data_IF_156712539101
#
_entry.id   IF_156712539101
#
_cell.length_a   1.000
_cell.length_b   1.000
_cell.length_c   1.000
_cell.angle_alpha   90.00
_cell.angle_beta   90.00
_cell.angle_gamma   90.00
#
_symmetry.space_group_name_H-M   'P 1'
#
loop_
_entity.id
_entity.type
_entity.pdbx_description
1 polymer ?
#
# COMPACT_ATOMS: atom_id res chain seq x y z
N UNK A 1 24.07 31.33 35.66
CA UNK A 1 23.68 32.20 33.95
C UNK A 1 24.45 30.99 33.11
N UNK A 2 25.55 30.44 33.37
CA UNK A 2 26.49 29.70 32.20
C UNK A 2 25.76 28.35 32.06
N UNK A 3 24.95 27.81 32.84
CA UNK A 3 24.03 26.78 32.96
C UNK A 3 23.23 26.54 31.98
N UNK A 4 22.49 27.74 32.02
CA UNK A 4 20.90 28.45 31.63
C UNK A 4 21.15 28.79 29.75
N UNK A 5 22.44 28.89 29.62
CA UNK A 5 22.73 29.67 28.29
C UNK A 5 22.88 27.88 27.84
N UNK A 6 24.14 26.99 27.95
CA UNK A 6 24.34 26.11 27.47
C UNK A 6 22.81 24.81 27.33
N UNK A 7 22.11 24.84 28.44
CA UNK A 7 20.88 24.24 27.94
C UNK A 7 19.77 24.73 27.17
N UNK A 8 20.24 26.02 27.01
CA UNK A 8 19.46 26.77 25.50
C UNK A 8 19.92 25.90 24.57
N UNK A 9 20.88 26.12 24.20
CA UNK A 9 22.19 25.47 23.16
C UNK A 9 21.59 24.45 22.42
N UNK A 10 22.01 23.69 23.90
CA UNK A 10 22.02 21.73 23.52
C UNK A 10 20.28 21.84 23.49
N UNK A 11 19.47 22.41 23.77
CA UNK A 11 18.02 22.49 23.33
C UNK A 11 17.06 22.57 21.77
N UNK A 12 18.54 23.73 21.52
CA UNK A 12 17.92 24.14 20.10
C UNK A 12 19.14 23.30 19.03
N UNK A 13 20.08 22.60 19.55
CA UNK A 13 20.47 21.67 18.74
C UNK A 13 19.96 20.19 18.84
N UNK A 14 19.10 19.97 19.48
CA UNK A 14 18.31 18.73 19.44
C UNK A 14 16.99 19.05 18.72
N UNK A 15 16.18 20.35 18.74
CA UNK A 15 15.74 20.57 17.92
C UNK A 15 15.91 20.59 16.15
N UNK A 16 16.59 20.94 16.00
CA UNK A 16 17.65 21.32 14.61
C UNK A 16 17.64 20.02 13.97
N UNK A 17 18.28 18.91 15.34
CA UNK A 17 18.23 17.37 14.84
C UNK A 17 17.09 16.62 14.01
N UNK A 18 16.46 16.83 15.15
CA UNK A 18 14.88 16.32 14.97
C UNK A 18 14.20 16.57 13.61
N UNK A 19 14.24 18.09 13.67
CA UNK A 19 13.99 18.50 12.25
C UNK A 19 14.61 17.95 11.19
N UNK A 20 15.63 17.87 11.30
CA UNK A 20 16.28 17.14 9.66
C UNK A 20 16.12 15.57 9.28
N UNK A 21 16.16 15.57 10.92
CA UNK A 21 16.10 13.94 10.45
C UNK A 21 14.34 12.99 10.16
N UNK A 22 13.12 14.13 10.54
CA UNK A 22 12.15 14.31 10.17
C UNK A 22 11.68 14.93 8.46
N UNK A 23 12.60 15.59 8.49
CA UNK A 23 12.55 15.87 6.63
C UNK A 23 13.55 14.50 5.75
N UNK A 24 14.44 14.26 6.52
CA UNK A 24 15.43 12.85 5.70
C UNK A 24 14.17 11.93 5.44
N UNK A 25 13.21 11.61 6.13
CA UNK A 25 12.23 10.61 6.87
C UNK A 25 11.30 10.86 5.70
N UNK A 26 10.71 12.24 5.53
CA UNK A 26 9.85 12.50 4.91
C UNK A 26 9.97 12.35 3.53
N UNK A 27 11.62 12.84 3.13
CA UNK A 27 11.97 12.55 1.60
C UNK A 27 12.49 10.85 0.84
N UNK A 28 12.24 10.10 1.88
CA UNK A 28 12.93 8.38 1.75
C UNK A 28 11.83 7.74 0.77
N UNK A 29 10.82 8.18 -0.17
CA UNK A 29 10.21 7.53 -0.90
C UNK A 29 10.75 6.18 -1.32
N UNK A 30 10.03 4.95 -0.60
CA UNK A 30 10.73 3.43 -1.22
C UNK A 30 10.00 3.38 -2.39
N UNK A 31 10.09 2.58 -3.29
CA UNK A 31 9.26 2.20 -4.49
C UNK A 31 8.40 1.12 -3.88
N UNK A 32 7.04 1.89 -3.38
CA UNK A 32 5.48 1.08 -3.03
C UNK A 32 5.01 1.89 -3.55
N UNK A 33 4.30 1.18 -4.43
CA UNK A 33 2.78 1.97 -4.65
C UNK A 33 1.64 1.81 -3.97
N UNK A 34 1.21 2.34 -3.49
CA UNK A 34 0.21 2.47 -2.04
C UNK A 34 -1.38 3.45 -2.05
N UNK A 35 -2.27 2.69 -1.64
CA UNK A 35 -3.00 3.71 -1.61
C UNK A 35 -3.69 3.06 0.25
N UNK A 36 -4.65 4.44 0.95
CA UNK A 36 -5.36 3.73 2.09
C UNK A 36 -6.06 4.40 1.96
N UNK A 37 -6.90 4.15 2.35
CA UNK A 37 -8.32 3.95 2.82
C UNK A 37 -9.42 3.46 4.05
N UNK A 38 -10.62 3.70 3.71
CA UNK A 38 -11.54 3.89 4.76
C UNK A 38 -12.56 2.72 4.82
N UNK A 39 -13.05 2.26 5.39
CA UNK A 39 -14.32 0.92 5.04
C UNK A 39 -15.91 1.98 4.34
N UNK A 40 -16.59 2.67 5.53
CA UNK A 40 -17.54 3.20 5.48
C UNK A 40 -17.51 5.13 4.88
N UNK A 41 -16.46 5.07 4.63
CA UNK A 41 -16.18 6.99 4.86
C UNK A 41 -16.75 7.74 3.11
N UNK A 42 -15.75 6.69 1.99
CA UNK A 42 -15.06 6.63 0.77
C UNK A 42 -15.80 6.53 -0.03
N UNK A 43 -17.06 5.97 0.25
CA UNK A 43 -18.56 5.46 -0.71
C UNK A 43 -20.04 5.44 -0.27
N UNK A 44 -20.09 6.42 -0.53
CA UNK A 44 -22.05 6.67 -0.37
C UNK A 44 -22.36 5.45 -1.89
N UNK A 45 -22.23 4.45 -2.16
CA UNK A 45 -23.05 3.87 -3.07
C UNK A 45 -24.45 4.27 -3.26
N UNK A 46 -24.93 4.44 -4.21
CA UNK A 46 -26.22 3.99 -4.36
C UNK A 46 -26.90 2.79 -4.38
N UNK A 47 -27.18 2.11 -3.38
CA UNK A 47 -27.57 0.62 -3.38
C UNK A 47 -28.65 -0.14 -3.96
N UNK A 48 -27.95 -0.39 -5.43
CA UNK A 48 -28.44 -1.58 -6.37
C UNK A 48 -28.15 -2.83 -5.34
N UNK A 49 -28.96 -3.57 -5.42
CA UNK A 49 -28.18 -4.56 -4.35
C UNK A 49 -28.36 -6.39 -6.07
N UNK A 50 -28.90 -5.57 -6.61
CA UNK A 50 -28.64 -6.29 -7.88
C UNK A 50 -27.40 -6.51 -8.83
N UNK A 51 -26.71 -5.27 -8.72
CA UNK A 51 -25.21 -4.94 -9.59
C UNK A 51 -24.17 -5.74 -8.50
N UNK A 52 -24.69 -5.45 -7.06
CA UNK A 52 -23.38 -6.01 -6.19
C UNK A 52 -23.72 -7.91 -6.15
N UNK A 53 -24.85 -8.56 -6.74
CA UNK A 53 -24.81 -9.81 -6.75
C UNK A 53 -24.08 -10.94 -8.12
N UNK A 54 -24.28 -9.61 -9.13
CA UNK A 54 -23.83 -9.83 -10.38
C UNK A 54 -22.22 -9.54 -10.21
N UNK A 55 -22.06 -8.74 -9.68
CA UNK A 55 -20.27 -8.61 -9.60
C UNK A 55 -19.55 -9.85 -8.71
N UNK A 56 -20.58 -9.98 -7.51
CA UNK A 56 -19.91 -10.83 -6.61
C UNK A 56 -19.75 -12.68 -7.20
N UNK A 57 -20.98 -12.71 -8.18
CA UNK A 57 -21.45 -13.92 -8.33
C UNK A 57 -20.18 -13.56 -9.81
N UNK A 58 -20.04 -13.00 -10.42
CA UNK A 58 -18.73 -12.80 -11.50
C UNK A 58 -17.01 -12.59 -10.97
N UNK A 59 -17.15 -12.19 -9.70
CA UNK A 59 -16.02 -12.61 -9.41
C UNK A 59 -15.27 -13.77 -8.77
N UNK A 60 -16.56 -14.99 -8.53
CA UNK A 60 -16.52 -15.93 -7.69
C UNK A 60 -16.40 -16.97 -8.98
N UNK A 61 -17.05 -16.79 -10.37
CA UNK A 61 -16.63 -17.45 -11.44
C UNK A 61 -15.27 -17.00 -11.88
N UNK A 62 -14.76 -15.93 -11.91
CA UNK A 62 -13.71 -15.51 -12.52
C UNK A 62 -12.47 -16.10 -11.58
N UNK A 63 -12.65 -16.58 -10.20
CA UNK A 63 -12.05 -16.90 -8.80
C UNK A 63 -10.81 -15.57 -8.52
N UNK A 64 -11.76 -14.61 -8.37
CA UNK A 64 -10.92 -13.38 -8.26
C UNK A 64 -10.30 -13.90 -6.85
N UNK A 65 -8.74 -13.58 -6.37
CA UNK A 65 -8.20 -13.45 -5.02
C UNK A 65 -9.03 -12.88 -4.47
N UNK A 66 -9.34 -13.49 -2.80
CA UNK A 66 -10.08 -12.64 -2.07
C UNK A 66 -8.67 -12.30 -0.67
N UNK A 67 -8.78 -10.87 -0.55
CA UNK A 67 -7.95 -10.24 0.51
C UNK A 67 -9.21 -9.75 1.96
N UNK A 68 -8.24 -10.32 2.91
CA UNK A 68 -8.89 -10.29 4.21
C UNK A 68 -8.02 -9.75 5.24
N UNK A 69 -9.21 -9.12 5.66
CA UNK A 69 -8.67 -7.90 6.87
C UNK A 69 -8.04 -8.87 8.17
N UNK A 70 -7.62 -8.09 9.41
CA UNK A 70 -7.15 -6.86 9.10
C UNK A 70 -5.49 -7.58 8.89
N UNK A 71 -4.90 -8.66 8.29
CA UNK A 71 -3.93 -8.35 7.12
C UNK A 71 -3.97 -9.98 6.38
N UNK A 72 -3.42 -9.14 5.31
CA UNK A 72 -3.70 -9.98 3.74
C UNK A 72 -2.02 -9.73 2.99
N UNK A 73 -1.36 -11.24 2.40
CA UNK A 73 -0.56 -10.97 1.53
C UNK A 73 -0.79 -12.28 0.66
N UNK A 74 -0.81 -11.39 -0.96
CA UNK A 74 -1.05 -12.30 -1.60
C UNK A 74 0.29 -12.37 -2.69
N UNK A 75 0.99 -13.27 -3.37
CA UNK A 75 1.77 -13.10 -4.29
C UNK A 75 1.49 -13.29 -5.61
N UNK A 76 1.57 -12.36 -6.32
CA UNK A 76 1.08 -12.56 -7.60
C UNK A 76 2.17 -12.09 -8.89
N UNK A 77 1.63 -12.11 -10.06
CA UNK A 77 2.19 -11.54 -11.40
C UNK A 77 1.31 -10.65 -12.35
N UNK A 78 1.67 -9.28 -13.13
CA UNK A 78 1.25 -9.16 -14.14
C UNK A 78 2.33 -9.49 -15.49
N UNK A 79 1.49 -9.36 -16.43
CA UNK A 79 2.64 -8.86 -17.79
C UNK A 79 2.34 -7.16 -17.56
N UNK A 80 3.64 -6.27 -17.71
CA UNK A 80 3.21 -5.01 -17.60
C UNK A 80 2.30 -4.84 -19.27
N UNK A 81 1.91 -3.57 -19.28
CA UNK A 81 1.21 -3.22 -20.16
C UNK A 81 2.49 -2.14 -21.26
N UNK A 82 3.10 -2.97 -22.07
CA UNK A 82 4.24 -2.00 -22.92
C UNK A 82 3.65 -1.03 -24.11
N UNK A 83 4.71 0.33 -23.98
CA UNK A 83 4.19 0.96 -25.26
C UNK A 83 3.75 0.27 -26.76
N UNK A 84 4.22 -0.79 -26.92
CA UNK A 84 4.39 -1.50 -28.51
C UNK A 84 2.86 -2.26 -27.90
N UNK A 85 2.07 -2.07 -27.10
CA UNK A 85 0.82 -2.57 -26.94
C UNK A 85 -0.23 -1.84 -27.66
N UNK A 86 -0.25 -0.86 -27.88
CA UNK A 86 -1.40 0.60 -27.90
C UNK A 86 -1.55 0.58 -29.32
N UNK A 87 -1.30 -0.82 -30.02
CA UNK A 87 -1.93 -0.89 -31.63
C UNK A 87 -2.90 -1.48 -31.58
N UNK A 88 -3.99 -1.48 -32.23
CA UNK A 88 -5.40 -1.86 -32.57
C UNK A 88 -5.71 -3.81 -32.76
N UNK A 89 -4.25 -4.06 -32.54
CA UNK A 89 -4.54 -5.92 -32.27
C UNK A 89 -3.33 -6.48 -31.56
N UNK A 90 -3.98 -6.84 -29.97
CA UNK A 90 -3.24 -7.26 -28.95
C UNK A 90 -2.99 -9.16 -29.25
N UNK A 91 -1.65 -9.33 -29.41
CA UNK A 91 -1.49 -10.59 -29.79
C UNK A 91 -1.65 -11.75 -30.47
N UNK A 92 -0.76 -12.11 -30.94
CA UNK A 92 -0.49 -13.04 -31.95
C UNK A 92 -0.83 -14.70 -31.03
N UNK A 93 -1.58 -15.11 -31.16
CA UNK A 93 -1.98 -16.12 -30.15
C UNK A 93 -0.99 -17.20 -30.38
N UNK A 94 -0.05 -17.28 -30.91
CA UNK A 94 1.15 -18.82 -31.12
C UNK A 94 2.12 -19.26 -29.84
N UNK A 95 2.18 -18.42 -28.49
CA UNK A 95 2.84 -19.11 -27.77
C UNK A 95 2.43 -20.07 -26.87
N UNK A 96 2.63 -21.04 -27.00
CA UNK A 96 1.61 -22.52 -26.40
C UNK A 96 1.57 -22.38 -25.16
N UNK A 97 2.52 -21.67 -24.32
CA UNK A 97 2.91 -21.70 -22.37
C UNK A 97 2.26 -20.65 -22.37
N UNK A 98 1.20 -19.88 -23.17
CA UNK A 98 0.36 -18.65 -22.70
C UNK A 98 -1.19 -19.03 -22.16
N UNK A 99 -0.81 -19.80 -21.09
CA UNK A 99 -1.74 -20.44 -19.89
C UNK A 99 -2.18 -19.49 -18.99
N UNK A 100 -2.49 -17.86 -19.27
CA UNK A 100 -2.78 -17.42 -18.69
C UNK A 100 -4.80 -17.26 -19.41
N UNK A 101 -5.70 -17.89 -18.83
CA UNK A 101 -6.74 -18.33 -18.92
C UNK A 101 -7.41 -16.67 -19.28
N UNK A 102 -8.04 -16.34 -20.08
CA UNK A 102 -8.48 -15.32 -20.58
C UNK A 102 -8.80 -13.92 -19.59
N UNK A 103 -7.80 -13.29 -19.23
CA UNK A 103 -7.85 -12.35 -17.92
C UNK A 103 -6.55 -11.56 -19.21
N UNK A 104 -6.99 -9.75 -18.87
CA UNK A 104 -5.99 -9.31 -19.68
C UNK A 104 -4.85 -8.88 -18.59
N UNK A 105 -3.39 -9.25 -19.75
CA UNK A 105 -2.24 -9.98 -18.95
C UNK A 105 -2.11 -8.67 -18.10
N UNK A 106 -2.17 -7.39 -17.81
CA UNK A 106 -1.89 -6.38 -17.29
C UNK A 106 -2.29 -5.84 -16.14
N UNK A 107 -3.47 -6.61 -15.54
CA UNK A 107 -4.31 -6.13 -14.91
C UNK A 107 -5.15 -7.62 -14.05
N UNK A 108 -5.05 -7.00 -12.61
CA UNK A 108 -5.74 -7.69 -11.93
C UNK A 108 -7.09 -7.18 -10.50
N UNK A 109 -7.65 -8.36 -10.35
CA UNK A 109 -8.93 -8.24 -9.74
C UNK A 109 -9.19 -8.88 -7.97
N UNK A 110 -8.91 -8.15 -7.09
CA UNK A 110 -9.15 -8.90 -5.74
C UNK A 110 -10.11 -8.32 -5.40
N UNK A 111 -11.14 -9.42 -4.81
CA UNK A 111 -11.94 -8.98 -3.76
C UNK A 111 -11.44 -8.78 -2.20
N UNK A 112 -11.88 -7.72 -1.43
CA UNK A 112 -11.70 -7.42 0.15
C UNK A 112 -13.02 -7.67 0.89
N UNK A 113 -12.42 -8.53 1.99
CA UNK A 113 -13.35 -9.43 3.27
C UNK A 113 -12.85 -8.73 4.42
N UNK A 114 -13.51 -8.61 5.49
CA UNK A 114 -13.10 -8.31 6.87
C UNK A 114 -13.14 -6.75 7.16
N UNK A 115 -13.65 -6.01 5.81
CA UNK A 115 -13.40 -4.39 5.98
C UNK A 115 -14.24 -4.12 7.02
N UNK A 116 -13.47 -3.50 8.32
CA UNK A 116 -14.57 -2.69 9.50
C UNK A 116 -15.02 -1.41 8.62
N UNK A 117 -16.46 -0.76 8.80
CA UNK A 117 -16.45 0.54 8.81
C UNK A 117 -15.95 1.80 9.11
N UNK A 118 -15.67 1.72 10.20
CA UNK A 118 -14.35 2.13 10.69
C UNK A 118 -13.10 2.46 11.01
N UNK A 119 -12.62 1.19 10.02
CA UNK A 119 -11.44 0.99 9.84
C UNK A 119 -10.27 1.70 8.79
N UNK A 120 -9.35 2.11 9.20
CA UNK A 120 -8.29 2.25 7.88
C UNK A 120 -7.37 1.52 8.06
N UNK A 121 -7.21 1.44 6.13
CA UNK A 121 -6.27 0.16 5.86
C UNK A 121 -5.38 0.84 4.43
N UNK A 122 -4.48 0.09 4.50
CA UNK A 122 -3.19 0.02 3.48
C UNK A 122 -3.06 -0.78 2.54
N UNK A 123 -3.56 -0.74 1.57
CA UNK A 123 -2.62 -1.98 0.92
C UNK A 123 -1.83 -1.22 -0.42
N UNK A 124 -1.14 -2.40 -0.54
CA UNK A 124 0.50 -1.97 -0.69
C UNK A 124 0.73 -3.22 -1.99
N UNK A 125 2.05 -2.74 -2.88
CA UNK A 125 2.37 -3.83 -4.00
C UNK A 125 3.92 -3.22 -3.40
N UNK A 126 4.45 -4.98 -3.83
CA UNK A 126 5.90 -4.79 -3.54
C UNK A 126 5.80 -5.59 -4.67
N UNK A 127 7.17 -4.73 -5.10
CA UNK A 127 8.25 -5.40 -6.11
C UNK A 127 9.51 -5.26 -6.66
N UNK A 128 10.47 -6.37 -7.58
CA UNK A 128 11.66 -6.29 -7.26
C UNK A 128 12.20 -4.93 -8.17
N UNK A 129 13.03 -4.19 -7.79
CA UNK A 129 13.99 -3.01 -8.37
C UNK A 129 14.20 -3.55 -9.83
N UNK A 130 14.90 -4.45 -10.26
CA UNK A 130 14.84 -5.31 -11.27
C UNK A 130 13.69 -5.23 -12.70
N UNK A 131 12.62 -4.85 -12.16
CA UNK A 131 11.44 -5.24 -13.18
C UNK A 131 10.64 -3.60 -12.99
N UNK A 132 11.54 -2.66 -13.82
CA UNK A 132 10.47 -0.89 -13.79
C UNK A 132 9.46 -1.27 -13.96
N UNK A 133 8.37 -1.17 -13.18
CA UNK A 133 7.00 -0.94 -13.37
C UNK A 133 6.37 -0.46 -12.77
N UNK A 134 5.29 0.64 -13.13
CA UNK A 134 4.40 1.51 -12.11
C UNK A 134 3.22 0.91 -12.14
N UNK A 135 2.67 0.70 -11.21
CA UNK A 135 1.64 0.08 -10.28
C UNK A 135 0.33 1.17 -10.16
N UNK A 136 -0.68 0.87 -10.80
CA UNK A 136 -1.68 1.68 -10.47
C UNK A 136 -2.51 1.07 -9.54
N UNK A 137 -3.01 1.07 -8.47
CA UNK A 137 -3.97 0.63 -7.70
C UNK A 137 -4.86 1.50 -7.65
N UNK A 138 -6.31 0.90 -7.62
CA UNK A 138 -8.13 1.39 -7.74
C UNK A 138 -8.54 0.69 -6.40
N UNK A 139 -9.58 1.26 -5.17
CA UNK A 139 -10.03 0.96 -4.58
C UNK A 139 -11.41 1.23 -5.79
N UNK A 140 -12.35 0.13 -5.44
CA UNK A 140 -13.67 0.30 -6.59
C UNK A 140 -14.95 -0.57 -5.62
N UNK A 141 -16.22 -0.04 -5.72
CA UNK A 141 -17.08 0.06 -4.97
C UNK A 141 -17.65 -1.07 -5.95
N UNK A 142 -18.78 -2.26 -5.46
CA UNK A 142 -19.74 -2.86 -6.57
C UNK A 142 -19.86 -1.95 -7.74
N UNK A 143 -20.62 -1.08 -7.73
CA UNK A 143 -21.39 -0.12 -8.31
C UNK A 143 -20.44 0.17 -9.51
N UNK A 144 -18.98 0.69 -9.38
CA UNK A 144 -18.29 1.06 -9.49
C UNK A 144 -17.14 -0.16 -10.82
N UNK A 145 -17.40 -1.39 -10.12
CA UNK A 145 -17.05 -2.44 -10.65
C UNK A 145 -17.74 -3.11 -11.91
N UNK A 146 -19.61 -2.98 -11.39
CA UNK A 146 -20.41 -3.28 -12.62
C UNK A 146 -20.20 -2.27 -13.75
N UNK A 147 -20.02 -1.38 -13.69
CA UNK A 147 -19.92 0.30 -14.72
C UNK A 147 -18.50 -0.13 -15.48
N UNK A 148 -17.77 -0.78 -15.00
CA UNK A 148 -16.38 -0.90 -15.81
C UNK A 148 -16.64 -2.33 -16.51
N UNK A 149 -17.26 -3.18 -16.15
CA UNK A 149 -17.52 -4.88 -16.44
C UNK A 149 -18.32 -4.70 -17.56
N UNK A 150 -19.15 -4.17 -17.49
CA UNK A 150 -20.42 -3.61 -18.27
C UNK A 150 -20.04 -2.54 -19.95
N UNK A 151 -18.72 -1.70 -19.69
CA UNK A 151 -18.29 -0.92 -20.37
C UNK A 151 -17.26 -1.82 -21.72
N UNK A 152 -17.63 -1.57 -22.78
CA UNK A 152 -16.82 -2.25 -23.48
C UNK A 152 -15.86 -1.58 -23.51
N UNK A 153 -15.67 -0.11 -23.57
CA UNK A 153 -13.97 0.82 -24.15
C UNK A 153 -12.96 0.50 -23.20
N UNK A 154 -13.73 0.36 -21.94
CA UNK A 154 -13.05 0.08 -20.19
C UNK A 154 -12.06 -0.92 -20.25
N UNK A 155 -13.08 -2.10 -20.94
CA UNK A 155 -12.68 -3.47 -20.11
C UNK A 155 -12.10 -4.67 -21.14
N UNK A 156 -12.24 -3.88 -22.09
CA UNK A 156 -11.74 -4.56 -23.40
C UNK A 156 -13.19 -5.54 -24.07
N UNK A 157 -13.15 -5.38 -25.39
CA UNK A 157 -14.73 -6.22 -25.89
C UNK A 157 -14.97 -7.54 -25.49
N UNK A 158 -14.12 -8.17 -25.36
CA UNK A 158 -14.41 -10.04 -24.68
C UNK A 158 -14.65 -9.88 -23.77
N UNK A 159 -13.98 -9.39 -22.56
CA UNK A 159 -14.65 -9.45 -21.58
C UNK A 159 -15.75 -8.92 -20.92
N UNK A 160 -16.38 -7.61 -21.51
CA UNK A 160 -17.59 -6.89 -21.61
C UNK A 160 -18.55 -7.92 -22.34
N UNK A 161 -18.26 -8.68 -23.16
CA UNK A 161 -19.07 -9.35 -23.96
C UNK A 161 -19.78 -10.85 -22.99
N UNK A 162 -18.15 -11.80 -22.55
CA UNK A 162 -18.78 -12.45 -21.57
C UNK A 162 -19.84 -11.69 -20.27
N UNK A 163 -19.50 -10.33 -19.46
CA UNK A 163 -19.82 -10.17 -18.46
C UNK A 163 -21.34 -10.32 -19.08
N UNK A 164 -21.97 -9.59 -20.07
CA UNK A 164 -23.27 -9.17 -20.53
C UNK A 164 -23.88 -10.79 -20.26
N UNK A 165 -23.39 -11.68 -21.21
CA UNK A 165 -23.63 -13.14 -20.98
C UNK A 165 -24.23 -13.49 -20.17
N UNK A 166 -23.34 -13.54 -19.05
CA UNK A 166 -23.55 -14.04 -17.40
C UNK A 166 -24.24 -13.16 -16.88
N UNK A 167 -24.66 -11.99 -17.40
CA UNK A 167 -25.67 -11.15 -16.58
C UNK A 167 -27.43 -11.63 -17.33
N UNK A 168 -27.01 -11.72 -18.27
CA UNK A 168 -28.28 -12.63 -18.99
C UNK A 168 -29.03 -14.06 -18.51
N UNK A 169 -27.54 -14.81 -18.09
CA UNK A 169 -27.87 -16.00 -17.32
C UNK A 169 -28.46 -15.91 -15.64
N UNK A 170 -28.26 -15.02 -15.23
CA UNK A 170 -28.03 -14.98 -13.84
C UNK A 170 -29.80 -14.25 -13.42
N UNK A 171 -30.66 -14.37 -14.54
CA UNK A 171 -31.89 -13.91 -14.17
C UNK A 171 -32.83 -14.48 -12.99
N UNK A 172 -32.52 -15.57 -12.30
CA UNK A 172 -33.45 -15.89 -11.24
C UNK A 172 -32.81 -15.80 -9.46
N UNK A 173 -33.02 -14.40 -9.03
CA UNK A 173 -31.95 -14.04 -8.02
C UNK A 173 -33.01 -14.05 -6.86
N UNK A 174 -33.05 -14.54 -5.80
CA UNK A 174 -34.00 -14.37 -4.78
C UNK A 174 -33.10 -13.60 -3.80
N UNK A 175 -33.07 -12.39 -3.48
CA UNK A 175 -33.30 -10.98 -2.84
C UNK A 175 -32.91 -11.07 -1.52
N UNK A 176 -33.48 -11.90 -1.06
CA UNK A 176 -34.20 -12.18 0.76
C UNK A 176 -32.65 -11.77 1.51
N UNK A 177 -31.44 -12.81 0.79
CA UNK A 177 -30.20 -13.36 1.70
C UNK A 177 -29.14 -11.79 1.45
N UNK A 178 -29.52 -11.02 0.91
CA UNK A 178 -28.40 -10.15 0.56
C UNK A 178 -28.66 -8.33 1.45
N UNK A 179 -29.85 -8.47 2.26
CA UNK A 179 -29.53 -7.42 3.15
C UNK A 179 -28.37 -6.77 4.48
N UNK A 180 -27.50 -8.17 4.46
CA UNK A 180 -26.96 -8.16 5.15
C UNK A 180 -25.22 -8.49 5.33
N UNK A 181 -25.23 -8.21 3.56
CA UNK A 181 -23.68 -7.81 3.13
C UNK A 181 -23.74 -6.78 3.13
N UNK A 182 -22.53 -6.68 4.32
CA UNK A 182 -21.90 -5.74 4.23
C UNK A 182 -20.42 -4.91 3.09
N UNK A 183 -20.60 -4.31 2.28
CA UNK A 183 -19.76 -3.16 1.66
C UNK A 183 -18.32 -3.93 1.39
N UNK A 184 -19.06 -4.57 -0.25
CA UNK A 184 -18.07 -5.30 -0.52
C UNK A 184 -17.19 -4.34 -1.58
N UNK A 185 -15.62 -4.16 -1.04
CA UNK A 185 -14.74 -3.57 -1.84
C UNK A 185 -14.18 -4.40 -2.64
N UNK A 186 -13.71 -3.82 -3.81
CA UNK A 186 -12.57 -4.74 -4.61
C UNK A 186 -11.20 -3.78 -4.84
N UNK A 187 -10.10 -4.60 -5.07
CA UNK A 187 -8.58 -4.11 -5.35
C UNK A 187 -8.48 -4.08 -6.62
N UNK A 188 -8.39 -3.57 -7.74
CA UNK A 188 -8.01 -3.11 -9.18
C UNK A 188 -6.31 -3.20 -8.95
N UNK A 189 -5.70 -3.97 -9.75
CA UNK A 189 -4.13 -3.36 -10.02
C UNK A 189 -4.26 -3.49 -11.52
N UNK A 190 -3.51 -2.48 -12.19
CA UNK A 190 -2.57 -2.41 -13.72
C UNK A 190 -1.22 -2.22 -13.39
N UNK A 191 -0.44 -2.68 -14.03
CA UNK A 191 1.29 -2.64 -14.27
C UNK A 191 1.37 -1.79 -16.03
N UNK A 192 1.79 -0.93 -15.75
CA UNK A 192 2.90 -0.07 -17.18
C UNK A 192 4.08 -0.44 -16.95
N UNK A 193 4.80 -0.76 -17.62
CA UNK A 193 6.53 -0.86 -17.57
C UNK A 193 6.73 0.62 -18.12
N UNK A 194 7.76 0.93 -16.83
CA UNK A 194 8.68 2.26 -17.52
C UNK A 194 10.00 2.55 -17.87
N UNK A 195 10.76 0.79 -17.79
CA UNK A 195 12.05 0.74 -17.78
C UNK A 195 12.52 1.37 -19.23
N UNK A 196 13.62 1.58 -19.45
CA UNK A 196 14.35 1.70 -20.33
C UNK A 196 15.42 0.56 -20.26
N UNK A 197 15.52 -0.46 -21.05
CA UNK A 197 15.69 -1.59 -21.15
C UNK A 197 16.70 -1.81 -23.28
N UNK A 198 17.63 -2.02 -22.99
CA UNK A 198 18.50 -2.78 -24.25
C UNK A 198 18.55 -4.00 -24.57
N UNK A 199 18.01 -4.76 -24.30
CA UNK A 199 17.66 -6.58 -24.07
C UNK A 199 15.78 -6.64 -24.24
N UNK A 200 16.17 -6.80 -25.61
CA UNK A 200 14.56 -6.97 -26.72
C UNK A 200 13.71 -8.01 -25.29
N UNK A 201 12.39 -7.69 -25.27
CA UNK A 201 11.37 -8.18 -24.75
C UNK A 201 11.54 -8.32 -23.32
N UNK A 202 12.32 -7.65 -22.53
CA UNK A 202 12.10 -7.31 -21.13
C UNK A 202 10.69 -6.72 -20.38
N UNK A 203 10.02 -6.23 -21.32
CA UNK A 203 8.66 -4.89 -21.01
C UNK A 203 8.01 -6.18 -20.90
N UNK A 204 7.86 -7.36 -21.87
CA UNK A 204 6.98 -8.55 -21.81
C UNK A 204 6.94 -9.65 -20.43
N UNK A 205 8.00 -9.53 -20.18
CA UNK A 205 8.33 -10.10 -19.18
C UNK A 205 7.48 -10.16 -17.61
N UNK A 206 6.61 -11.06 -17.48
CA UNK A 206 5.79 -10.93 -16.08
C UNK A 206 6.40 -10.57 -14.73
N UNK A 207 6.05 -9.19 -14.20
CA UNK A 207 6.77 -8.92 -12.97
C UNK A 207 5.91 -9.19 -11.62
N UNK A 208 7.02 -10.46 -10.74
CA UNK A 208 6.03 -11.00 -9.82
C UNK A 208 5.81 -9.41 -8.36
N UNK A 209 4.91 -9.89 -8.25
CA UNK A 209 4.52 -8.93 -7.09
C UNK A 209 3.86 -9.48 -5.85
N UNK A 210 3.95 -8.70 -4.73
CA UNK A 210 3.13 -9.64 -3.38
C UNK A 210 2.16 -7.97 -3.06
N UNK A 211 1.45 -8.26 -3.36
CA UNK A 211 0.22 -7.70 -2.78
C UNK A 211 -0.39 -7.77 -1.26
N UNK A 212 -0.12 -6.78 -0.04
CA UNK A 212 -0.06 -6.49 1.11
C UNK A 212 -1.41 -5.95 1.35
N UNK A 213 -2.72 -6.23 2.14
CA UNK A 213 -3.63 -5.50 2.65
C UNK A 213 -3.43 -5.30 4.21
N UNK A 214 -3.48 -4.31 4.61
CA UNK A 214 -2.95 -4.32 6.64
C UNK A 214 -3.59 -3.08 6.61
N UNK A 215 -4.60 -3.66 8.48
CA UNK A 215 -4.99 -2.59 8.83
C UNK A 215 -4.09 -1.30 9.71
N UNK A 216 -4.37 -0.38 9.51
CA UNK A 216 -3.91 1.36 10.11
C UNK A 216 -4.82 1.40 11.38
N UNK A 217 -4.07 1.41 12.56
CA UNK A 217 -4.39 1.68 14.10
C UNK A 217 -4.04 3.18 13.52
N UNK A 218 -5.26 4.14 14.46
CA UNK A 218 -5.31 5.28 14.43
C UNK A 218 -5.27 5.99 12.78
N UNK A 219 -5.31 5.39 12.19
CA UNK A 219 -5.62 5.81 10.36
C UNK A 219 -4.05 6.01 9.63
N UNK A 220 -3.01 5.38 10.27
CA UNK A 220 -2.10 6.27 9.99
C UNK A 220 -0.76 5.26 10.42
N UNK A 221 -1.04 4.45 11.56
CA UNK A 221 0.09 3.17 12.03
C UNK A 221 -0.28 2.04 11.57
N UNK A 222 0.62 1.37 10.61
CA UNK A 222 0.15 -0.43 10.13
C UNK A 222 0.00 -1.15 11.61
N UNK A 223 -1.14 -1.83 11.61
CA UNK A 223 -1.25 -2.59 13.25
C UNK A 223 0.22 -3.62 13.22
N UNK A 224 0.91 -4.15 12.70
CA UNK A 224 2.33 -4.82 13.07
C UNK A 224 3.29 -3.59 13.58
N UNK A 225 3.47 -2.64 12.88
CA UNK A 225 4.37 -1.46 12.81
C UNK A 225 4.20 -1.16 14.45
N UNK A 226 2.74 -0.73 14.75
CA UNK A 226 2.93 0.24 16.43
C UNK A 226 3.43 -0.23 17.69
N UNK A 227 3.69 -1.39 17.33
CA UNK A 227 4.49 -2.55 18.54
C UNK A 227 5.93 -1.83 18.78
N UNK A 228 6.60 -1.55 17.26
CA UNK A 228 7.56 -0.99 17.43
C UNK A 228 7.89 0.65 17.72
N UNK A 229 7.05 1.15 17.12
CA UNK A 229 6.88 2.58 17.10
C UNK A 229 6.77 3.04 18.72
N UNK A 230 5.79 2.24 19.44
CA UNK A 230 6.00 2.21 20.44
C UNK A 230 7.14 2.25 21.84
N UNK A 231 7.59 0.68 21.20
CA UNK A 231 9.12 0.71 22.00
C UNK A 231 10.07 1.34 21.17
N UNK A 232 10.31 1.80 20.38
CA UNK A 232 11.30 2.97 19.83
C UNK A 232 11.30 4.27 20.60
N UNK A 233 9.95 4.81 21.01
CA UNK A 233 9.64 5.62 21.61
C UNK A 233 10.35 5.74 22.95
N UNK A 234 9.84 4.77 23.85
CA UNK A 234 9.94 4.09 25.02
C UNK A 234 11.99 4.36 24.79
N UNK A 235 12.76 3.89 24.12
CA UNK A 235 14.00 3.49 23.88
C UNK A 235 14.46 4.68 24.21
N UNK A 236 13.89 5.54 23.15
CA UNK A 236 14.83 6.51 23.04
C UNK A 236 14.19 7.69 24.50
N UNK A 237 12.90 7.74 24.62
CA UNK A 237 12.40 8.70 25.70
C UNK A 237 13.59 8.11 26.53
N UNK A 238 13.41 7.02 26.96
CA UNK A 238 14.62 6.08 28.27
C UNK A 238 16.04 7.19 27.87
N UNK A 239 16.85 6.87 26.69
CA UNK A 239 17.56 7.72 26.55
C UNK A 239 17.92 8.29 26.44
N UNK A 240 17.02 9.68 26.22
CA UNK A 240 17.09 11.47 26.52
C UNK A 240 16.81 11.68 27.51
N UNK A 241 15.72 10.44 28.77
CA UNK A 241 15.60 11.29 29.81
C UNK A 241 16.72 11.05 30.89
N UNK A 242 17.15 9.65 30.75
CA UNK A 242 18.31 9.03 32.03
C UNK A 242 19.73 9.47 31.14
N UNK A 243 20.04 8.66 29.80
CA UNK A 243 20.85 8.29 29.84
C UNK A 243 21.95 9.47 29.31
N UNK A 244 21.05 10.58 28.72
CA UNK A 244 21.83 12.10 28.24
C UNK A 244 22.12 12.80 29.49
N UNK A 245 21.74 12.87 30.76
CA UNK A 245 21.47 13.43 31.75
C UNK A 245 23.15 12.48 32.84
N UNK A 246 22.91 11.79 32.79
CA UNK A 246 24.26 10.69 33.23
C UNK A 246 25.35 10.98 32.58
N UNK A 247 25.62 10.89 31.13
CA UNK A 247 26.64 11.29 30.11
C UNK A 247 27.34 12.77 30.51
N UNK A 248 26.28 13.61 30.23
CA UNK A 248 26.33 14.72 30.19
C UNK A 248 26.78 15.30 31.81
N UNK A 249 26.38 14.80 32.97
CA UNK A 249 26.86 14.95 34.45
C UNK A 249 28.37 14.38 34.75
N UNK A 250 28.42 13.39 34.25
CA UNK A 250 30.01 12.91 33.83
C UNK A 250 31.01 13.66 33.12
N UNK A 251 30.37 14.27 32.31
CA UNK A 251 31.51 14.95 31.62
C UNK A 251 31.72 16.55 32.01
N UNK A 252 30.79 16.86 33.16
CA UNK A 252 30.72 18.29 33.61
C UNK A 252 31.94 17.53 34.82
N UNK A 253 31.65 16.89 35.31
CA UNK A 253 31.93 16.31 36.76
C UNK A 253 33.67 16.49 36.66
N UNK A 254 34.15 15.82 35.32
CA UNK A 254 35.74 15.61 34.90
C UNK A 254 36.59 16.71 34.56
N UNK A 255 35.75 17.47 33.55
CA UNK A 255 36.21 19.49 33.29
C UNK A 255 36.04 19.71 34.56
N UNK A 256 35.43 19.87 35.70
CA UNK A 256 35.63 20.44 37.06
C UNK A 256 36.75 19.66 37.80
N UNK A 257 37.22 18.56 37.63
CA UNK A 257 38.27 18.15 38.83
C UNK A 257 39.65 18.69 37.99
N UNK A 258 39.65 18.74 36.30
CA UNK A 258 41.09 19.27 35.53
C UNK A 258 41.23 20.68 36.16
N UNK A 259 40.04 21.60 35.99
CA UNK A 259 40.06 22.62 36.50
C UNK A 259 40.91 22.95 37.60
N UNK A 260 40.10 22.29 38.68
CA UNK A 260 40.38 22.14 39.90
C UNK A 260 41.83 22.23 40.16
N UNK A 261 42.46 20.97 39.84
CA UNK A 261 44.07 20.44 39.93
C UNK A 261 44.66 21.37 38.77
N UNK A 262 44.49 22.15 38.25
CA UNK A 262 45.54 23.46 37.48
C UNK A 262 45.27 24.31 38.39
N UNK A 263 44.16 24.37 38.57
CA UNK A 263 44.32 26.25 40.13
C UNK A 263 45.30 25.50 40.91
N UNK A 264 45.13 24.70 41.43
CA UNK A 264 45.90 23.96 42.68
C UNK A 264 47.70 24.28 42.48
N UNK A 265 47.83 24.05 41.27
CA UNK A 265 49.81 23.71 40.68
C UNK A 265 49.99 25.22 40.45
N UNK A 266 48.89 26.21 40.42
CA UNK A 266 49.12 27.63 40.23
C UNK A 266 49.32 28.27 41.67
N UNK A 267 49.08 28.06 42.77
CA UNK A 267 49.23 28.45 44.05
C UNK A 267 50.51 27.95 44.62
#
# INVERSE_FOLDING_TARGET
MANSILYAEFSQLMMRTFFYQAVLIAVVWANTEKIIFHGSKEIESTHDPHNYHHVNSWAERKAWPTLLAPYASHPDSIRPRSALDEGPNPINAEDPHYEFQNEIPFQRWYRLQGIESDGGYEARISYPATSPTDFKIMLLNYTQVYNILSDPILHGSSNSAEFQDFLESDNDLDLKDLRDKEYALYLFVEGNYTGVSTVEGVEFRPVKYNLALEQLHLGFIPNQAYKLAISLLLVVGLGVCFVVPGFWKHIMDTISEDVSVERKKRT
#
